data_IF_386390507402
#
_entry.id   IF_386390507402
#
_cell.length_a   1.000
_cell.length_b   1.000
_cell.length_c   1.000
_cell.angle_alpha   90.00
_cell.angle_beta   90.00
_cell.angle_gamma   90.00
#
_symmetry.space_group_name_H-M   'P 1'
#
loop_
_entity.id
_entity.type
_entity.pdbx_description
1 polymer ?
#
# COMPACT_ATOMS: atom_id res chain seq x y z
N UNK A 1 -1.66 -7.14 -26.76
CA UNK A 1 -0.66 -8.18 -26.32
C UNK A 1 -0.45 -7.72 -24.91
N UNK A 2 -1.02 -6.96 -23.97
CA UNK A 2 -0.63 -6.37 -22.91
C UNK A 2 0.16 -6.63 -22.19
N UNK A 3 1.03 -8.39 -22.13
CA UNK A 3 1.91 -8.99 -21.57
C UNK A 3 3.78 -7.75 -21.72
N UNK A 4 3.79 -7.14 -22.97
CA UNK A 4 4.91 -6.13 -23.31
C UNK A 4 5.05 -5.11 -22.69
N UNK A 5 4.07 -4.43 -22.24
CA UNK A 5 4.08 -3.54 -21.53
C UNK A 5 4.35 -3.05 -20.00
N UNK A 6 3.81 -4.42 -19.31
CA UNK A 6 3.86 -4.61 -18.16
C UNK A 6 5.55 -5.33 -17.57
N UNK A 7 5.47 -5.91 -18.24
CA UNK A 7 7.30 -6.03 -18.05
C UNK A 7 8.20 -4.69 -18.42
N UNK A 8 8.10 -3.86 -19.16
CA UNK A 8 8.78 -2.32 -19.57
C UNK A 8 8.54 -1.95 -18.00
N UNK A 9 7.24 -1.78 -17.83
CA UNK A 9 7.01 -1.31 -16.15
C UNK A 9 7.73 -1.20 -15.05
N UNK A 10 7.91 -3.04 -15.19
CA UNK A 10 8.61 -3.67 -14.21
C UNK A 10 10.12 -3.56 -14.05
N UNK A 11 10.62 -3.45 -15.28
CA UNK A 11 12.19 -3.27 -15.26
C UNK A 11 12.67 -2.22 -15.07
N UNK A 12 13.61 -2.11 -13.92
CA UNK A 12 14.46 -0.88 -13.03
C UNK A 12 15.34 -0.40 -13.88
N UNK A 13 15.43 -0.91 -15.13
CA UNK A 13 16.53 -0.40 -16.04
C UNK A 13 16.32 0.85 -16.23
N UNK A 14 15.09 0.96 -17.12
CA UNK A 14 14.45 2.08 -17.93
C UNK A 14 14.31 3.38 -16.64
N UNK A 15 14.33 3.28 -15.68
CA UNK A 15 14.68 4.24 -14.65
C UNK A 15 16.03 5.16 -14.37
N UNK A 16 16.75 3.91 -14.43
CA UNK A 16 18.18 4.38 -13.44
C UNK A 16 18.50 5.91 -14.12
N UNK A 17 19.05 6.22 -15.09
CA UNK A 17 18.82 7.20 -15.72
C UNK A 17 18.02 8.53 -14.55
N UNK A 18 17.01 8.56 -15.02
CA UNK A 18 16.26 9.42 -14.05
C UNK A 18 16.36 9.11 -12.81
N UNK A 19 16.93 8.34 -11.80
CA UNK A 19 17.12 8.14 -10.66
C UNK A 19 18.40 8.89 -10.22
N UNK A 20 19.28 8.81 -11.34
CA UNK A 20 20.78 9.25 -11.78
C UNK A 20 20.41 10.92 -11.48
N UNK A 21 19.94 11.13 -12.43
CA UNK A 21 19.34 12.45 -13.05
C UNK A 21 18.79 13.70 -11.22
N UNK A 22 18.16 12.61 -10.48
CA UNK A 22 17.46 13.28 -9.38
C UNK A 22 18.39 13.47 -8.07
N UNK A 23 19.05 12.46 -8.22
CA UNK A 23 19.83 12.14 -6.86
C UNK A 23 21.40 13.24 -7.24
N UNK A 24 21.63 13.76 -8.82
CA UNK A 24 22.35 14.35 -8.43
C UNK A 24 24.14 13.31 -9.14
N UNK A 25 24.04 11.78 -8.95
CA UNK A 25 24.73 10.69 -8.58
C UNK A 25 25.00 9.72 -9.50
N UNK A 26 25.94 9.35 -10.12
CA UNK A 26 26.19 8.53 -11.41
C UNK A 26 25.19 6.69 -10.27
N UNK A 27 24.42 5.88 -11.12
CA UNK A 27 24.17 5.33 -10.53
C UNK A 27 24.70 3.79 -11.24
N UNK A 28 24.68 3.02 -10.36
CA UNK A 28 25.31 1.73 -11.36
C UNK A 28 24.11 0.95 -11.52
N UNK A 29 23.92 0.51 -11.95
CA UNK A 29 22.58 -1.05 -12.21
C UNK A 29 23.07 -2.53 -12.81
N UNK A 30 22.44 -3.33 -11.41
CA UNK A 30 22.21 -4.72 -11.39
C UNK A 30 21.05 -5.46 -12.06
N UNK A 31 21.18 -6.16 -13.34
CA UNK A 31 19.91 -6.78 -13.55
C UNK A 31 19.44 -7.76 -12.78
N UNK A 32 19.86 -8.13 -11.75
CA UNK A 32 19.25 -9.31 -10.79
C UNK A 32 19.64 -8.04 -9.04
N UNK A 33 18.72 -9.31 -8.12
CA UNK A 33 18.82 -8.79 -7.00
C UNK A 33 19.42 -9.80 -6.08
N UNK A 34 19.74 -10.98 -6.84
CA UNK A 34 20.20 -11.95 -5.66
C UNK A 34 21.60 -12.95 -6.88
N UNK A 35 21.94 -13.38 -6.06
CA UNK A 35 23.39 -14.63 -6.66
C UNK A 35 24.61 -13.56 -6.95
N UNK A 36 25.19 -14.51 -7.95
CA UNK A 36 27.09 -14.21 -8.05
C UNK A 36 27.19 -12.63 -8.12
N UNK A 37 26.31 -12.33 -9.05
CA UNK A 37 26.33 -11.11 -9.96
C UNK A 37 25.96 -10.05 -9.01
N UNK A 38 24.90 -10.25 -8.90
CA UNK A 38 24.47 -8.92 -6.87
C UNK A 38 25.25 -8.97 -6.26
N UNK A 39 25.61 -9.87 -5.37
CA UNK A 39 26.44 -10.16 -5.22
C UNK A 39 28.24 -9.24 -5.03
N UNK A 40 28.73 -9.43 -6.33
CA UNK A 40 30.22 -9.20 -6.51
C UNK A 40 29.93 -7.47 -7.01
N UNK A 41 28.39 -7.58 -7.63
CA UNK A 41 27.80 -5.50 -7.44
C UNK A 41 28.00 -4.99 -6.28
N UNK A 42 27.71 -5.57 -5.12
CA UNK A 42 27.43 -4.98 -4.07
C UNK A 42 28.76 -4.14 -3.54
N UNK A 43 29.73 -6.03 -3.08
CA UNK A 43 31.04 -5.79 -2.87
C UNK A 43 32.29 -4.69 -3.43
N UNK A 44 31.52 -4.58 -4.79
CA UNK A 44 32.45 -3.22 -5.68
C UNK A 44 32.10 -2.40 -5.03
N UNK A 45 31.09 -1.96 -4.39
CA UNK A 45 30.66 -0.63 -3.86
C UNK A 45 31.72 0.39 -3.87
N UNK A 46 32.22 1.22 -3.50
CA UNK A 46 32.95 2.26 -2.41
C UNK A 46 31.67 3.44 -2.11
N UNK A 47 32.65 3.91 -1.22
CA UNK A 47 31.91 4.74 -0.14
C UNK A 47 30.94 6.02 -1.16
N UNK A 48 29.97 6.79 -0.93
CA UNK A 48 28.97 7.48 -1.95
C UNK A 48 29.07 6.81 -3.16
N UNK A 49 28.68 5.59 -3.54
CA UNK A 49 28.28 5.21 -5.03
C UNK A 49 27.09 4.16 -4.20
N UNK A 50 26.19 3.90 -5.20
CA UNK A 50 24.79 3.78 -5.53
C UNK A 50 24.80 2.66 -6.24
N UNK A 51 24.31 1.21 -6.22
CA UNK A 51 23.63 0.54 -6.87
C UNK A 51 22.48 0.39 -6.86
N UNK A 52 21.88 0.56 -8.01
CA UNK A 52 20.50 0.05 -8.00
C UNK A 52 20.02 -1.20 -8.75
N UNK A 53 19.32 -2.16 -7.87
CA UNK A 53 19.15 -3.33 -8.58
C UNK A 53 17.57 -4.00 -9.36
N UNK A 54 17.74 -4.49 -9.97
CA UNK A 54 16.49 -5.26 -10.49
C UNK A 54 15.20 -5.14 -9.83
N UNK A 55 14.42 -5.35 -9.82
CA UNK A 55 12.98 -5.25 -9.34
C UNK A 55 12.65 -6.85 -8.51
N UNK A 56 12.39 -6.58 -7.41
CA UNK A 56 12.29 -7.88 -6.13
C UNK A 56 11.29 -8.85 -6.82
N UNK A 57 9.76 -8.18 -7.33
CA UNK A 57 8.58 -8.78 -7.89
C UNK A 57 9.25 -9.52 -9.04
N UNK A 58 10.20 -9.92 -9.72
CA UNK A 58 10.54 -11.05 -10.49
C UNK A 58 10.63 -12.32 -9.69
N UNK A 59 10.83 -12.09 -8.51
CA UNK A 59 10.78 -13.76 -7.65
C UNK A 59 9.23 -13.64 -7.40
N UNK A 60 8.48 -14.85 -7.44
CA UNK A 60 7.47 -15.12 -6.37
C UNK A 60 7.93 -14.91 -5.23
N UNK A 61 9.43 -15.73 -4.22
CA UNK A 61 9.48 -15.82 -3.21
C UNK A 61 9.53 -14.24 -2.83
N UNK A 62 9.61 -13.50 -2.62
CA UNK A 62 9.30 -12.07 -2.59
C UNK A 62 8.17 -11.65 -1.63
N UNK A 63 6.96 -12.14 -2.81
CA UNK A 63 5.85 -11.64 -2.12
C UNK A 63 5.19 -12.96 -1.19
N UNK A 64 5.85 -14.21 -1.31
CA UNK A 64 5.58 -15.35 -0.35
C UNK A 64 6.28 -15.22 0.69
N UNK A 65 7.03 -14.30 1.13
CA UNK A 65 7.96 -14.05 2.42
C UNK A 65 8.99 -15.12 2.49
N UNK A 66 10.00 -15.72 1.45
CA UNK A 66 10.87 -16.59 1.69
C UNK A 66 12.01 -16.17 2.35
N UNK A 67 12.13 -16.97 2.72
CA UNK A 67 13.56 -17.36 4.43
C UNK A 67 14.70 -17.37 3.34
N UNK A 68 14.89 -18.15 2.25
CA UNK A 68 15.96 -18.34 1.85
C UNK A 68 16.06 -17.31 0.73
N UNK A 69 15.15 -16.53 -0.10
CA UNK A 69 15.42 -15.65 -0.79
C UNK A 69 15.80 -14.06 0.24
N UNK A 70 15.43 -14.26 1.47
CA UNK A 70 15.62 -12.54 2.47
C UNK A 70 17.29 -12.80 2.73
N UNK A 71 17.97 -14.49 2.94
CA UNK A 71 18.51 -14.58 3.43
C UNK A 71 19.66 -13.94 2.55
N UNK A 72 19.27 -14.71 0.93
CA UNK A 72 20.27 -14.12 -0.25
C UNK A 72 20.56 -12.69 -0.26
N UNK A 73 19.58 -11.83 -0.31
CA UNK A 73 19.17 -10.24 0.15
C UNK A 73 20.32 -9.62 1.21
N UNK A 74 19.96 -10.68 2.13
CA UNK A 74 20.59 -9.86 3.35
C UNK A 74 22.26 -10.05 3.33
N UNK A 75 22.71 -10.86 2.26
CA UNK A 75 24.43 -11.22 2.01
C UNK A 75 24.77 -9.77 1.16
N UNK A 76 24.00 -8.61 0.74
CA UNK A 76 24.22 -7.54 -0.24
C UNK A 76 24.94 -6.09 0.56
N UNK A 77 24.16 -6.24 2.39
CA UNK A 77 24.66 -5.16 2.86
C UNK A 77 25.06 -5.83 4.71
N UNK A 78 25.70 -4.67 4.79
CA UNK A 78 25.84 -5.20 6.48
C UNK A 78 24.88 -4.57 7.60
N UNK A 79 23.83 -3.41 6.95
CA UNK A 79 22.81 -2.77 7.15
C UNK A 79 21.77 -2.89 6.51
N UNK A 80 20.53 -2.62 7.46
CA UNK A 80 19.07 -2.87 6.58
C UNK A 80 18.33 -1.53 6.92
N UNK A 81 17.63 -1.31 6.14
CA UNK A 81 17.19 -0.07 5.58
C UNK A 81 15.87 -0.17 5.24
N UNK A 82 14.59 -0.28 6.09
CA UNK A 82 13.24 -0.34 5.75
C UNK A 82 12.50 1.46 5.33
N UNK A 83 12.49 1.85 3.99
CA UNK A 83 11.82 2.80 3.93
C UNK A 83 10.80 2.91 3.27
N UNK A 84 9.93 1.68 2.96
CA UNK A 84 8.87 1.30 1.84
C UNK A 84 7.78 1.09 2.79
N UNK A 85 7.15 2.41 3.13
CA UNK A 85 5.88 2.55 3.37
C UNK A 85 4.69 1.73 3.41
N UNK A 86 4.54 2.01 2.06
CA UNK A 86 3.49 0.96 1.06
C UNK A 86 3.30 -0.48 1.15
N UNK A 87 4.58 -0.98 1.56
CA UNK A 87 4.59 -2.76 1.88
C UNK A 87 4.87 -2.72 3.19
N UNK A 88 4.98 -2.00 3.60
CA UNK A 88 4.89 -1.92 5.31
C UNK A 88 4.03 -3.10 6.08
N UNK A 89 3.01 -3.29 5.48
CA UNK A 89 2.10 -3.99 6.05
C UNK A 89 1.88 -5.42 5.69
N UNK A 90 2.69 -5.76 4.48
CA UNK A 90 3.20 -6.88 3.89
C UNK A 90 4.10 -7.71 4.76
N UNK A 91 4.25 -8.93 4.68
CA UNK A 91 5.32 -9.75 5.13
C UNK A 91 6.04 -10.52 3.98
N UNK A 92 6.49 -9.28 3.08
CA UNK A 92 7.49 -9.68 2.14
C UNK A 92 8.76 -10.14 2.70
N UNK A 93 9.36 -10.99 1.57
CA UNK A 93 10.69 -11.28 2.25
C UNK A 93 12.17 -10.14 2.16
N UNK A 94 11.77 -9.10 1.41
CA UNK A 94 12.72 -7.76 1.82
C UNK A 94 12.11 -7.05 2.72
N UNK A 95 10.71 -6.97 3.41
CA UNK A 95 10.20 -5.98 4.27
C UNK A 95 10.36 -6.42 5.61
N UNK A 96 10.13 -7.75 5.96
CA UNK A 96 9.80 -8.51 6.79
C UNK A 96 10.86 -9.24 7.46
N UNK A 97 11.01 -10.44 6.28
CA UNK A 97 11.69 -11.62 6.50
C UNK A 97 13.02 -11.29 6.70
N UNK A 98 13.43 -10.12 6.03
CA UNK A 98 14.96 -9.60 5.70
C UNK A 98 15.49 -9.25 7.42
N UNK A 99 14.53 -8.58 7.94
CA UNK A 99 15.23 -7.93 9.33
C UNK A 99 15.07 -9.00 9.89
N UNK A 100 15.19 -10.38 10.35
CA UNK A 100 15.73 -11.37 10.87
C UNK A 100 16.91 -11.54 11.24
N UNK A 101 17.87 -10.96 9.97
CA UNK A 101 19.19 -11.46 9.57
C UNK A 101 20.18 -10.32 9.66
N UNK A 102 19.56 -9.64 10.00
CA UNK A 102 20.47 -7.76 10.87
C UNK A 102 19.79 -7.71 12.20
N UNK A 103 20.84 -7.88 13.49
CA UNK A 103 20.37 -8.15 14.89
C UNK A 103 20.23 -6.48 15.22
N UNK A 104 21.09 -5.91 15.25
CA UNK A 104 20.92 -4.60 15.63
C UNK A 104 21.19 -3.50 14.89
N UNK A 105 21.30 -3.89 13.31
CA UNK A 105 21.64 -3.00 12.15
C UNK A 105 20.73 -2.84 11.16
N UNK A 106 19.93 -2.88 12.01
CA UNK A 106 18.09 -2.56 11.22
C UNK A 106 17.74 -1.54 11.80
N UNK A 107 17.47 -0.63 10.50
CA UNK A 107 16.76 0.93 10.39
C UNK A 107 14.90 0.94 10.22
N UNK A 108 14.50 2.19 10.07
CA UNK A 108 13.71 2.73 9.36
C UNK A 108 14.45 3.81 8.93
N UNK A 109 13.79 4.10 7.43
CA UNK A 109 13.96 5.32 6.61
C UNK A 109 13.33 6.68 6.59
N UNK A 110 13.20 7.71 6.75
CA UNK A 110 13.01 9.02 6.84
C UNK A 110 11.28 9.13 6.27
N UNK A 111 11.42 7.98 4.88
CA UNK A 111 9.90 8.42 4.57
C UNK A 111 9.40 7.06 5.34
N UNK A 112 9.49 6.26 6.06
CA UNK A 112 8.47 5.39 6.89
C UNK A 112 8.65 6.30 8.37
N UNK A 113 9.83 7.29 8.93
CA UNK A 113 9.51 7.57 9.77
C UNK A 113 8.68 9.03 10.02
N UNK A 114 8.50 9.65 8.64
CA UNK A 114 7.27 10.48 8.37
C UNK A 114 6.09 10.29 8.78
N UNK A 115 5.99 9.15 8.15
CA UNK A 115 4.25 8.42 8.00
C UNK A 115 3.71 7.88 9.11
N UNK A 116 4.70 6.82 9.85
CA UNK A 116 4.78 6.71 11.17
C UNK A 116 4.30 7.91 11.96
N UNK A 117 5.24 9.14 11.78
CA UNK A 117 4.80 10.52 13.07
C UNK A 117 3.34 10.86 12.38
N UNK A 118 2.99 10.76 10.91
CA UNK A 118 1.60 11.42 10.42
C UNK A 118 0.55 10.41 11.28
N UNK A 119 0.77 9.28 11.29
CA UNK A 119 -0.17 8.27 11.88
C UNK A 119 -0.48 8.28 13.28
N UNK A 120 0.67 8.33 14.09
CA UNK A 120 0.92 8.31 15.52
C UNK A 120 0.23 10.12 16.17
N UNK A 121 -0.01 11.04 15.47
CA UNK A 121 -0.11 12.65 15.35
C UNK A 121 -1.94 12.16 15.31
N UNK A 122 -2.34 11.53 14.28
CA UNK A 122 -3.72 11.84 13.90
C UNK A 122 -4.50 10.89 15.29
N UNK A 123 -3.40 9.44 15.90
CA UNK A 123 -3.80 8.69 16.42
C UNK A 123 -3.84 9.00 17.82
N UNK A 124 -3.37 10.05 17.93
CA UNK A 124 -2.78 10.19 19.65
C UNK A 124 -3.32 11.58 19.80
N UNK A 125 -2.55 12.51 19.27
CA UNK A 125 -3.00 13.56 19.24
C UNK A 125 -3.80 14.33 18.15
N UNK A 126 -4.65 14.16 17.34
CA UNK A 126 -5.12 14.51 16.03
C UNK A 126 -5.71 16.07 16.51
N UNK A 127 -5.67 17.12 15.51
CA UNK A 127 -6.02 18.07 15.55
C UNK A 127 -7.32 18.09 15.42
N UNK A 128 -8.58 18.60 16.05
CA UNK A 128 -10.19 18.23 15.64
C UNK A 128 -10.17 19.29 14.74
N UNK A 129 -11.01 19.35 13.52
CA UNK A 129 -11.64 17.91 13.73
C UNK A 129 -10.70 17.03 12.61
N UNK A 130 -11.03 15.77 12.67
CA UNK A 130 -10.73 14.63 11.82
C UNK A 130 -11.36 14.17 11.21
N UNK A 131 -10.87 14.51 10.05
CA UNK A 131 -11.99 13.42 8.60
C UNK A 131 -10.89 12.23 8.63
N UNK A 132 -11.43 11.32 8.51
CA UNK A 132 -11.30 9.51 7.61
C UNK A 132 -11.96 9.81 6.53
N UNK A 133 -11.31 9.18 5.49
CA UNK A 133 -11.65 8.81 3.91
C UNK A 133 -11.31 7.63 4.01
N UNK A 134 -12.72 6.54 3.56
CA UNK A 134 -12.30 4.95 3.37
C UNK A 134 -13.14 4.75 2.26
N UNK A 135 -12.06 4.40 0.93
CA UNK A 135 -12.78 3.92 -0.30
C UNK A 135 -12.15 2.45 -0.37
N UNK A 136 -12.82 1.51 -1.37
CA UNK A 136 -12.57 0.01 -1.65
C UNK A 136 -14.12 -0.65 -2.20
N UNK A 137 -14.08 -1.66 -2.74
CA UNK A 137 -14.60 -2.08 -3.48
C UNK A 137 -16.04 -3.31 -2.00
N UNK A 138 -15.39 -3.41 -0.83
CA UNK A 138 -15.61 -4.41 -0.02
C UNK A 138 -15.93 -4.11 1.62
N UNK A 139 -16.81 -3.36 2.52
CA UNK A 139 -17.03 -2.94 3.49
C UNK A 139 -16.36 -4.08 4.55
N UNK A 140 -16.76 -5.35 4.30
CA UNK A 140 -16.17 -6.75 5.12
C UNK A 140 -14.33 -6.82 5.29
N UNK A 141 -14.05 -5.90 4.31
CA UNK A 141 -12.08 -5.83 4.28
C UNK A 141 -11.61 -4.58 4.92
N UNK A 142 -12.62 -3.85 5.60
CA UNK A 142 -12.63 -2.52 6.46
C UNK A 142 -13.55 -2.23 7.66
N UNK A 143 -14.03 -2.94 8.22
CA UNK A 143 -14.73 -3.52 9.19
C UNK A 143 -14.00 -3.05 10.42
N UNK A 144 -13.05 -3.71 10.82
CA UNK A 144 -11.86 -3.61 11.69
C UNK A 144 -11.38 -2.42 12.27
N UNK A 145 -10.68 -1.41 10.94
CA UNK A 145 -10.45 -0.33 10.82
C UNK A 145 -11.31 0.75 11.22
N UNK A 146 -12.34 0.64 10.86
CA UNK A 146 -13.87 1.26 10.75
C UNK A 146 -13.80 1.35 12.25
N UNK A 147 -14.26 0.27 12.72
CA UNK A 147 -14.30 0.15 14.33
C UNK A 147 -13.58 1.05 15.30
N UNK A 148 -12.23 0.76 14.85
CA UNK A 148 -10.83 1.23 15.10
C UNK A 148 -11.17 2.58 15.24
N UNK A 149 -11.36 3.40 14.57
CA UNK A 149 -10.83 4.91 14.04
C UNK A 149 -12.26 5.38 14.66
N UNK A 150 -12.93 4.76 15.11
CA UNK A 150 -14.33 6.47 15.48
C UNK A 150 -15.06 6.48 16.87
N UNK A 151 -13.26 5.94 17.63
CA UNK A 151 -12.94 7.21 18.53
C UNK A 151 -11.79 8.03 18.59
N UNK A 152 -11.53 8.06 17.35
CA UNK A 152 -10.49 9.08 16.58
C UNK A 152 -10.83 10.34 15.71
N UNK A 153 -12.13 10.26 15.30
CA UNK A 153 -12.59 10.80 14.26
C UNK A 153 -13.68 11.70 14.49
N UNK A 154 -13.75 12.32 13.58
CA UNK A 154 -15.21 13.71 13.86
C UNK A 154 -15.56 13.46 12.42
N UNK A 155 -15.59 12.83 11.64
CA UNK A 155 -16.21 12.56 9.97
C UNK A 155 -15.35 11.76 9.24
N UNK A 156 -16.39 10.96 9.00
CA UNK A 156 -15.96 9.61 7.84
C UNK A 156 -16.91 9.91 6.63
N UNK A 157 -16.08 9.85 5.60
CA UNK A 157 -16.06 9.89 4.01
C UNK A 157 -16.24 8.57 4.05
N UNK A 158 -17.36 8.07 3.40
CA UNK A 158 -17.14 6.29 2.24
C UNK A 158 -17.73 6.83 1.10
N UNK A 159 -16.57 6.18 0.50
CA UNK A 159 -16.46 5.95 -1.06
C UNK A 159 -16.42 5.04 -1.75
N UNK A 160 -16.39 4.77 -3.11
CA UNK A 160 -15.85 3.67 -3.95
C UNK A 160 -17.21 2.86 -3.24
N UNK A 161 -16.73 1.43 -4.49
CA UNK A 161 -17.96 0.09 -4.47
C UNK A 161 -18.74 0.11 -2.90
N UNK A 162 -17.86 0.13 -1.88
CA UNK A 162 -18.37 -0.29 -0.43
C UNK A 162 -19.42 0.82 -0.32
N UNK A 163 -19.39 2.03 -0.93
CA UNK A 163 -21.03 3.18 -0.53
C UNK A 163 -22.47 2.36 -0.40
N UNK A 164 -22.32 1.24 -2.37
CA UNK A 164 -23.61 0.67 -2.96
C UNK A 164 -24.35 0.06 -1.48
N UNK A 165 -23.10 -0.75 -0.09
CA UNK A 165 -23.97 -1.37 0.79
C UNK A 165 -24.70 -0.67 1.60
N UNK A 166 -23.71 0.71 2.03
CA UNK A 166 -24.72 1.34 3.35
C UNK A 166 -25.96 2.01 2.06
N UNK A 167 -25.92 2.61 0.80
CA UNK A 167 -26.96 3.01 0.11
C UNK A 167 -28.35 2.05 0.11
N UNK A 168 -27.68 0.64 0.07
CA UNK A 168 -28.75 -0.24 0.12
C UNK A 168 -29.57 -0.25 1.51
N UNK A 169 -28.83 -0.41 2.60
CA UNK A 169 -28.88 -0.52 3.91
C UNK A 169 -30.21 0.70 4.32
N UNK A 170 -29.26 1.95 3.60
CA UNK A 170 -30.66 2.76 4.06
C UNK A 170 -32.06 3.13 3.11
N UNK A 171 -32.14 1.75 2.09
CA UNK A 171 -33.38 1.37 1.35
C UNK A 171 -32.86 2.31 -0.02
N UNK A 172 -32.02 2.65 -0.50
CA UNK A 172 -31.73 3.47 -1.69
C UNK A 172 -31.52 2.25 -2.77
N UNK A 173 -31.90 2.85 -3.89
CA UNK A 173 -31.62 1.85 -5.22
C UNK A 173 -30.17 1.72 -6.04
N UNK A 174 -29.86 0.72 -5.95
CA UNK A 174 -27.90 0.71 -6.36
C UNK A 174 -28.17 -0.07 -7.59
N UNK A 175 -29.05 -0.66 -8.69
CA UNK A 175 -28.97 -0.76 -9.80
C UNK A 175 -28.27 -2.34 -9.49
N UNK A 176 -27.15 -2.57 -10.46
CA UNK A 176 -26.42 -3.53 -10.68
C UNK A 176 -25.45 -3.28 -10.26
N UNK A 177 -25.17 -2.28 -9.30
CA UNK A 177 -23.87 -1.70 -8.71
C UNK A 177 -23.39 -3.37 -7.63
N UNK A 178 -22.11 -2.51 -7.21
CA UNK A 178 -21.22 -4.04 -6.33
C UNK A 178 -21.96 -3.69 -4.97
N UNK A 179 -22.34 -5.19 -4.31
CA UNK A 179 -23.05 -4.85 -2.75
C UNK A 179 -22.98 -6.21 -2.41
N UNK A 180 -22.27 -5.71 -1.14
CA UNK A 180 -22.39 -7.03 0.08
C UNK A 180 -23.76 -7.32 0.84
N UNK A 181 -24.33 -8.08 0.39
CA UNK A 181 -25.72 -8.08 1.46
C UNK A 181 -25.70 -8.42 2.10
N UNK A 182 -24.83 -9.52 3.06
CA UNK A 182 -24.57 -9.76 4.39
C UNK A 182 -24.44 -8.78 5.17
N UNK A 183 -23.63 -7.62 4.60
CA UNK A 183 -23.49 -6.61 5.32
C UNK A 183 -24.39 -5.08 5.72
N UNK A 184 -25.28 -5.37 5.17
CA UNK A 184 -26.74 -4.39 4.92
C UNK A 184 -26.57 -3.80 6.67
N UNK A 185 -26.62 -5.03 7.80
CA UNK A 185 -27.48 -4.81 8.90
C UNK A 185 -25.87 -4.11 9.61
N UNK A 186 -25.08 -4.79 9.27
CA UNK A 186 -23.55 -3.96 9.81
C UNK A 186 -23.35 -2.42 9.16
N UNK A 187 -23.90 -2.26 8.10
CA UNK A 187 -23.91 -0.95 7.73
C UNK A 187 -24.34 0.22 8.55
N UNK A 188 -25.97 -0.22 8.57
CA UNK A 188 -26.57 0.49 9.95
C UNK A 188 -26.36 0.24 11.07
N UNK A 189 -25.48 -0.60 11.82
CA UNK A 189 -25.09 -0.58 13.23
C UNK A 189 -24.02 0.51 12.82
N UNK A 190 -23.45 0.67 12.07
CA UNK A 190 -22.14 1.40 11.77
C UNK A 190 -22.91 2.89 12.26
N UNK A 191 -23.92 3.30 11.40
CA UNK A 191 -24.11 4.26 11.22
C UNK A 191 -24.61 4.74 12.69
N UNK A 192 -25.16 3.91 13.43
CA UNK A 192 -25.74 4.28 14.43
C UNK A 192 -24.42 4.54 15.47
N UNK A 193 -23.85 3.14 15.82
CA UNK A 193 -22.55 3.76 16.50
C UNK A 193 -21.50 4.93 16.39
N UNK A 194 -21.94 5.51 15.05
CA UNK A 194 -21.29 6.62 14.48
C UNK A 194 -22.11 7.78 15.63
N UNK A 195 -23.18 7.84 15.64
CA UNK A 195 -24.01 8.84 15.51
C UNK A 195 -23.61 9.13 17.28
N UNK A 196 -23.61 8.01 18.39
CA UNK A 196 -24.17 8.05 19.44
C UNK A 196 -22.54 8.24 20.20
N UNK A 197 -21.10 8.05 18.98
CA UNK A 197 -20.04 8.81 19.20
C UNK A 197 -19.60 10.38 18.77
N UNK A 198 -20.88 10.73 17.96
CA UNK A 198 -20.60 12.36 17.79
C UNK A 198 -19.83 12.12 16.26
N UNK A 199 -19.94 10.76 15.63
CA UNK A 199 -18.95 11.11 14.19
C UNK A 199 -20.09 11.19 13.30
N UNK A 200 -20.01 11.89 12.31
CA UNK A 200 -20.70 12.06 10.82
C UNK A 200 -20.14 11.34 9.76
N UNK A 201 -21.15 10.56 9.51
CA UNK A 201 -20.57 10.12 8.51
C UNK A 201 -21.43 10.71 6.98
N UNK A 202 -20.53 10.51 6.03
CA UNK A 202 -20.77 10.95 4.67
C UNK A 202 -20.91 10.36 3.66
N UNK A 203 -22.04 9.65 2.80
CA UNK A 203 -21.76 9.52 1.87
C UNK A 203 -22.52 9.82 0.64
N UNK A 204 -21.56 9.67 -0.80
CA UNK A 204 -22.26 10.08 -2.31
C UNK A 204 -23.67 10.49 -2.07
N UNK A 205 -23.83 11.83 -2.90
CA UNK A 205 -25.37 12.12 -2.71
C UNK A 205 -25.94 11.73 -4.74
N UNK A 206 -24.49 11.38 -5.14
CA UNK A 206 -25.02 11.04 -6.60
C UNK A 206 -23.76 10.46 -7.11
N UNK A 207 -23.63 10.11 -8.12
CA UNK A 207 -22.60 8.69 -8.99
C UNK A 207 -22.76 8.88 -10.27
N UNK A 208 -22.05 8.75 -11.05
CA UNK A 208 -21.51 8.46 -12.23
C UNK A 208 -21.76 7.01 -12.52
N UNK A 209 -22.72 6.76 -13.45
CA UNK A 209 -23.31 5.28 -13.66
C UNK A 209 -22.48 5.19 -15.29
N UNK A 210 -22.21 3.97 -15.67
CA UNK A 210 -21.96 3.20 -17.20
C UNK A 210 -22.43 2.18 -17.29
N UNK A 211 -22.36 1.78 -19.00
CA UNK A 211 -23.23 0.46 -19.09
C UNK A 211 -22.46 -0.52 -18.53
N UNK A 212 -21.06 -0.92 -18.98
CA UNK A 212 -20.07 -1.40 -18.17
C UNK A 212 -18.79 -0.92 -17.76
N UNK A 213 -18.04 -1.83 -17.10
CA UNK A 213 -16.94 -1.30 -16.40
C UNK A 213 -15.38 -0.63 -17.06
N UNK A 214 -15.21 0.22 -16.64
CA UNK A 214 -14.50 1.81 -17.68
C UNK A 214 -12.99 1.22 -16.57
N UNK A 215 -12.08 0.23 -16.86
CA UNK A 215 -11.22 0.18 -16.12
C UNK A 215 -10.11 0.81 -16.84
N UNK A 216 -10.00 1.37 -17.82
CA UNK A 216 -8.93 2.57 -18.20
C UNK A 216 -9.83 4.38 -16.81
N UNK A 217 -9.75 3.85 -16.24
CA UNK A 217 -10.58 5.13 -15.59
C UNK A 217 -9.74 4.97 -14.15
N UNK A 218 -9.37 3.52 -13.30
CA UNK A 218 -9.05 3.33 -12.65
C UNK A 218 -7.34 3.49 -12.10
N UNK A 219 -7.25 3.65 -11.11
CA UNK A 219 -5.57 4.10 -10.98
C UNK A 219 -5.42 2.56 -10.74
N UNK A 220 -3.73 2.63 -11.02
CA UNK A 220 -3.21 0.82 -11.00
C UNK A 220 -3.04 0.38 -9.71
N UNK A 221 -3.78 1.16 -8.50
CA UNK A 221 -3.18 1.38 -7.24
C UNK A 221 -4.77 0.41 -6.95
N UNK A 222 -6.07 0.93 -7.62
CA UNK A 222 -7.26 0.22 -7.28
C UNK A 222 -7.66 -1.40 -7.91
N UNK A 223 -6.77 -1.80 -8.28
CA UNK A 223 -6.61 -2.84 -9.33
C UNK A 223 -7.47 -4.32 -8.71
N UNK A 224 -8.17 -4.01 -8.32
CA UNK A 224 -9.20 -5.37 -7.28
C UNK A 224 -10.71 -4.72 -7.27
N UNK A 225 -10.68 -5.15 -8.46
CA UNK A 225 -12.33 -5.75 -8.69
C UNK A 225 -12.89 -4.38 -9.69
N UNK A 226 -13.05 -5.10 -10.64
CA UNK A 226 -14.63 -4.89 -11.29
C UNK A 226 -15.20 -6.56 -11.23
#
# INVERSE_FOLDING_TARGET
>A
SLVGSEMCIRDRSNIVYKVSEVLGLNISFCDDCIGSNAEAAASALKPGEVLLMENLRYYSEETAGDTNFALALSRLGDFYVNDAFGTAHRAHSSTTIIAQFFDEEKYFGKLLEREFKAVQKIMKTGDKPVLAILGGAKVSSKITIIENILDKIDHLIIGGGMVYTFVKALGGNIGQSICEDNYTDFALELIEKAKLKNVKIHLPIDVIIADSCLLYTSDAADEHGC
#
